data_IF_617373117543
#
_entry.id   IF_617373117543
#
_cell.length_a   1.000
_cell.length_b   1.000
_cell.length_c   1.000
_cell.angle_alpha   90.00
_cell.angle_beta   90.00
_cell.angle_gamma   90.00
#
_symmetry.space_group_name_H-M   'P 1'
#
loop_
_entity.id
_entity.type
_entity.pdbx_description
1 polymer ?
#
# COMPACT_ATOMS: atom_id res chain seq x y z
N UNK A 1 -43.63 -35.38 77.55
CA UNK A 1 -43.28 -36.34 76.60
C UNK A 1 -43.10 -34.85 75.92
N UNK A 2 -41.63 -33.99 75.48
CA UNK A 2 -41.24 -33.03 75.16
C UNK A 2 -40.69 -32.84 73.59
N UNK A 3 -41.34 -32.53 72.52
CA UNK A 3 -41.35 -32.47 71.49
C UNK A 3 -39.92 -31.61 70.82
N UNK A 4 -39.00 -31.67 70.65
CA UNK A 4 -37.97 -30.89 70.16
C UNK A 4 -37.81 -29.80 68.84
N UNK A 5 -38.29 -29.01 68.53
CA UNK A 5 -38.62 -28.45 67.35
C UNK A 5 -36.88 -28.39 66.70
N UNK A 6 -36.18 -28.97 65.83
CA UNK A 6 -35.25 -28.53 64.97
C UNK A 6 -35.96 -27.39 64.57
N UNK A 7 -35.10 -26.22 64.21
CA UNK A 7 -34.57 -24.74 63.59
C UNK A 7 -34.23 -25.15 62.86
N UNK A 8 -34.56 -25.52 61.62
CA UNK A 8 -33.49 -25.51 59.95
C UNK A 8 -33.43 -23.85 60.03
N UNK A 9 -32.23 -23.62 60.42
CA UNK A 9 -31.21 -22.13 59.82
C UNK A 9 -31.55 -21.95 58.73
N UNK A 10 -31.86 -22.33 57.47
CA UNK A 10 -31.61 -21.91 55.91
C UNK A 10 -30.61 -21.12 55.84
N UNK A 11 -29.26 -21.55 55.51
CA UNK A 11 -28.33 -20.74 55.38
C UNK A 11 -28.36 -19.63 53.68
N UNK A 12 -28.68 -18.71 53.85
CA UNK A 12 -28.73 -17.88 52.39
C UNK A 12 -27.23 -17.88 52.20
N UNK A 13 -26.88 -18.64 51.24
CA UNK A 13 -25.69 -18.51 50.24
C UNK A 13 -25.59 -17.68 49.54
N UNK A 14 -25.58 -16.28 50.14
CA UNK A 14 -24.94 -15.76 49.18
C UNK A 14 -23.60 -15.98 48.41
N UNK A 15 -23.98 -16.06 46.98
CA UNK A 15 -23.24 -16.42 46.31
C UNK A 15 -22.21 -15.49 45.59
N UNK A 16 -21.58 -14.40 46.24
CA UNK A 16 -20.82 -12.96 45.62
C UNK A 16 -19.48 -14.20 44.79
N UNK A 17 -19.80 -15.24 44.04
CA UNK A 17 -18.64 -15.91 43.66
C UNK A 17 -18.89 -15.55 41.92
N UNK A 18 -19.23 -14.44 41.11
CA UNK A 18 -18.51 -13.73 39.86
C UNK A 18 -19.11 -11.97 39.17
N UNK A 19 -18.94 -11.50 40.81
CA UNK A 19 -18.63 -10.07 40.18
C UNK A 19 -17.74 -9.47 39.32
N UNK A 20 -16.77 -10.06 39.33
CA UNK A 20 -15.48 -9.86 38.28
C UNK A 20 -15.93 -10.24 37.08
N UNK A 21 -15.88 -11.45 36.44
CA UNK A 21 -16.46 -12.08 35.39
C UNK A 21 -17.82 -11.60 34.64
N UNK A 22 -18.83 -11.01 35.51
CA UNK A 22 -20.13 -10.89 35.32
C UNK A 22 -19.79 -9.06 34.67
N UNK A 23 -18.62 -8.53 35.38
CA UNK A 23 -18.49 -7.16 35.64
C UNK A 23 -17.93 -6.87 33.64
N UNK A 24 -16.80 -7.68 33.88
CA UNK A 24 -16.22 -7.85 32.25
C UNK A 24 -17.20 -7.86 31.18
N UNK A 25 -17.93 -9.31 31.14
CA UNK A 25 -18.65 -9.70 30.28
C UNK A 25 -19.88 -7.96 29.87
N UNK A 26 -20.19 -7.35 30.75
CA UNK A 26 -20.85 -6.70 31.09
C UNK A 26 -20.20 -5.29 30.24
N UNK A 27 -18.78 -4.70 30.45
CA UNK A 27 -18.27 -3.79 29.72
C UNK A 27 -17.84 -4.08 28.34
N UNK A 28 -17.86 -5.68 28.22
CA UNK A 28 -17.48 -5.95 26.77
C UNK A 28 -18.62 -5.68 26.04
N UNK A 29 -20.04 -6.11 26.55
CA UNK A 29 -21.33 -5.71 26.00
C UNK A 29 -21.42 -4.89 25.65
N UNK A 30 -21.12 -4.01 26.41
CA UNK A 30 -21.54 -2.22 26.51
C UNK A 30 -20.74 -1.78 25.48
N UNK A 31 -19.09 -2.07 25.56
CA UNK A 31 -17.76 -1.83 24.32
C UNK A 31 -18.79 -1.78 23.38
N UNK A 32 -18.91 -3.20 22.56
CA UNK A 32 -19.69 -3.68 21.44
C UNK A 32 -20.83 -3.35 20.74
N UNK A 33 -21.69 -2.67 21.92
CA UNK A 33 -23.16 -1.97 21.85
C UNK A 33 -22.95 -0.13 21.38
N UNK A 34 -21.45 0.13 22.18
CA UNK A 34 -20.79 1.50 21.51
C UNK A 34 -20.51 1.53 20.36
N UNK A 35 -19.88 0.75 19.61
CA UNK A 35 -18.83 0.46 18.57
C UNK A 35 -20.07 0.61 17.79
N UNK A 36 -21.08 -0.56 17.64
CA UNK A 36 -22.22 -0.53 16.77
C UNK A 36 -23.06 0.82 16.20
N UNK A 37 -23.42 1.33 16.96
CA UNK A 37 -23.64 2.88 17.65
C UNK A 37 -22.70 3.47 16.97
N UNK A 38 -21.72 3.88 17.02
CA UNK A 38 -21.03 5.46 16.78
C UNK A 38 -20.30 4.42 15.37
N UNK A 39 -20.46 3.02 15.42
CA UNK A 39 -19.91 2.65 13.60
C UNK A 39 -20.90 2.98 12.78
N UNK A 40 -22.00 2.68 12.96
CA UNK A 40 -23.11 2.59 12.17
C UNK A 40 -23.12 4.58 11.71
N UNK A 41 -23.03 5.43 12.72
CA UNK A 41 -22.71 6.69 12.23
C UNK A 41 -21.70 6.75 11.92
N UNK A 42 -20.60 6.22 11.98
CA UNK A 42 -19.19 6.88 11.32
C UNK A 42 -19.09 5.78 10.43
N UNK A 43 -19.74 4.90 9.75
CA UNK A 43 -19.56 4.27 8.41
C UNK A 43 -20.23 5.25 7.30
N UNK A 44 -21.89 6.48 7.86
CA UNK A 44 -22.17 7.05 7.35
C UNK A 44 -21.60 8.10 6.96
N UNK A 45 -20.78 8.57 7.95
CA UNK A 45 -19.75 9.77 8.00
C UNK A 45 -18.68 9.29 6.95
N UNK A 46 -18.30 8.28 6.96
CA UNK A 46 -17.09 8.02 6.12
C UNK A 46 -17.46 8.11 4.43
N UNK A 47 -18.74 7.46 4.05
CA UNK A 47 -19.52 7.48 3.13
C UNK A 47 -19.72 9.06 2.57
N UNK A 48 -19.96 9.60 3.55
CA UNK A 48 -19.82 11.22 3.16
C UNK A 48 -18.69 11.86 2.70
N UNK A 49 -18.04 11.46 3.82
CA UNK A 49 -16.45 12.03 3.40
C UNK A 49 -15.64 11.43 1.93
N UNK A 50 -16.23 10.23 1.41
CA UNK A 50 -15.05 9.33 0.19
C UNK A 50 -16.19 9.91 -0.61
N UNK A 51 -17.66 9.80 -0.88
CA UNK A 51 -18.25 10.48 -1.54
C UNK A 51 -17.86 11.87 -2.20
N UNK A 52 -18.00 12.69 -1.04
CA UNK A 52 -17.49 14.16 -1.45
C UNK A 52 -16.39 13.90 -1.91
N UNK A 53 -15.29 13.44 -1.89
CA UNK A 53 -13.69 13.26 -2.36
C UNK A 53 -14.02 12.21 -3.55
N UNK A 54 -14.66 11.85 -4.04
CA UNK A 54 -14.90 11.44 -5.03
C UNK A 54 -15.49 12.23 -6.33
N UNK A 55 -16.40 13.26 -5.93
CA UNK A 55 -16.65 14.17 -6.84
C UNK A 55 -15.76 15.48 -7.33
N UNK A 56 -14.60 15.01 -6.89
CA UNK A 56 -13.38 15.85 -7.12
C UNK A 56 -11.97 14.80 -7.70
N UNK A 57 -12.51 13.33 -7.95
CA UNK A 57 -11.72 12.67 -8.12
C UNK A 57 -11.65 13.00 -9.64
N UNK A 58 -10.61 13.14 -10.59
CA UNK A 58 -10.19 13.08 -12.09
C UNK A 58 -11.41 11.57 -12.90
N UNK A 59 -11.85 11.86 -13.62
CA UNK A 59 -12.55 11.09 -14.43
C UNK A 59 -10.78 10.50 -15.17
N UNK A 60 -10.53 9.08 -15.23
CA UNK A 60 -9.43 8.85 -15.50
C UNK A 60 -10.03 7.66 -16.52
N UNK A 61 -9.36 8.00 -17.80
CA UNK A 61 -9.63 6.79 -18.70
C UNK A 61 -8.73 5.91 -19.19
N UNK A 62 -7.11 5.97 -18.82
CA UNK A 62 -6.02 5.63 -19.45
C UNK A 62 -5.25 5.76 -18.11
N UNK A 63 -4.21 4.93 -17.62
CA UNK A 63 -2.79 4.80 -16.85
C UNK A 63 -2.54 5.95 -17.37
N UNK A 64 -1.87 6.37 -18.35
CA UNK A 64 -0.95 7.55 -18.69
C UNK A 64 -1.32 9.12 -18.27
N UNK A 65 -2.77 8.96 -17.23
CA UNK A 65 -3.39 9.84 -16.91
C UNK A 65 -2.15 10.40 -15.64
N UNK A 66 -1.91 8.72 -14.75
CA UNK A 66 -0.88 8.92 -13.80
C UNK A 66 0.67 9.33 -14.06
N UNK A 67 1.16 9.28 -15.60
CA UNK A 67 2.36 9.58 -16.22
C UNK A 67 2.98 10.95 -15.25
N UNK A 68 4.60 10.66 -15.78
CA UNK A 68 4.90 11.96 -15.29
C UNK A 68 4.68 13.60 -15.28
N UNK A 69 4.38 14.99 -14.61
CA UNK A 69 4.13 15.63 -15.50
C UNK A 69 5.48 16.39 -16.03
N UNK A 70 5.08 17.02 -16.88
CA UNK A 70 6.50 17.82 -17.31
C UNK A 70 7.25 18.23 -16.70
N UNK A 71 7.05 18.91 -16.14
CA UNK A 71 8.04 19.33 -14.80
C UNK A 71 8.24 18.19 -13.71
N UNK A 72 8.05 17.35 -13.38
CA UNK A 72 8.62 15.92 -13.33
C UNK A 72 9.71 15.53 -14.20
N UNK A 73 9.53 15.08 -15.03
CA UNK A 73 10.38 14.75 -16.03
C UNK A 73 11.49 15.73 -16.37
N UNK A 74 11.47 16.82 -16.51
CA UNK A 74 12.38 17.48 -16.56
C UNK A 74 13.78 18.22 -15.25
N UNK A 75 12.97 17.35 -14.27
CA UNK A 75 13.45 17.48 -12.95
C UNK A 75 14.49 15.90 -12.61
N UNK A 76 13.29 14.98 -13.49
CA UNK A 76 14.11 13.26 -13.28
C UNK A 76 15.26 13.51 -14.35
N UNK A 77 15.36 14.13 -15.40
CA UNK A 77 16.05 14.66 -16.32
C UNK A 77 17.79 15.28 -15.77
N UNK A 78 17.43 16.37 -14.92
CA UNK A 78 18.20 17.53 -14.33
C UNK A 78 19.15 16.75 -13.59
N UNK A 79 18.51 15.32 -12.75
CA UNK A 79 19.13 14.67 -11.46
C UNK A 79 20.08 13.42 -12.22
N UNK A 80 18.90 13.40 -13.03
CA UNK A 80 19.80 12.00 -13.86
C UNK A 80 21.61 12.90 -14.60
N UNK A 81 21.54 14.24 -15.12
CA UNK A 81 22.46 14.56 -15.67
C UNK A 81 23.28 14.83 -14.47
N UNK A 82 22.63 15.61 -13.30
CA UNK A 82 23.72 16.09 -11.89
C UNK A 82 24.85 14.52 -11.53
N UNK A 83 23.75 13.73 -11.24
CA UNK A 83 24.44 11.95 -10.60
C UNK A 83 25.57 11.74 -11.81
N UNK A 84 25.44 11.66 -13.08
CA UNK A 84 26.03 11.12 -13.91
C UNK A 84 27.25 12.01 -13.94
N UNK A 85 27.06 13.17 -13.91
CA UNK A 85 28.32 14.22 -13.71
C UNK A 85 29.30 13.82 -12.33
N UNK A 86 28.43 14.13 -11.15
CA UNK A 86 29.34 13.13 -10.10
C UNK A 86 29.71 12.20 -10.09
N UNK A 87 29.41 11.13 -10.75
CA UNK A 87 29.60 9.38 -10.98
C UNK A 87 31.10 9.93 -11.71
N UNK A 88 31.22 10.36 -12.86
CA UNK A 88 31.59 10.55 -13.92
C UNK A 88 33.26 11.14 -13.16
N UNK A 89 32.77 12.05 -12.29
CA UNK A 89 33.86 13.10 -11.15
C UNK A 89 34.89 11.81 -9.91
N UNK A 90 33.78 11.06 -9.71
CA UNK A 90 34.29 9.99 -9.30
C UNK A 90 35.25 8.75 -9.64
N UNK A 91 34.74 8.61 -10.81
CA UNK A 91 36.00 7.71 -11.90
C UNK A 91 37.08 8.15 -12.06
N UNK A 92 36.82 9.87 -12.23
CA UNK A 92 38.01 10.70 -13.11
C UNK A 92 39.05 10.58 -11.86
N UNK A 93 38.70 10.56 -10.75
CA UNK A 93 39.64 11.23 -9.42
C UNK A 93 40.06 9.24 -8.97
N UNK A 94 39.47 8.40 -9.48
CA UNK A 94 39.87 6.97 -9.53
C UNK A 94 41.31 7.06 -10.24
N UNK A 95 40.93 7.28 -11.41
CA UNK A 95 41.90 7.25 -12.70
C UNK A 95 43.04 7.80 -12.06
N UNK A 96 42.32 8.87 -11.71
CA UNK A 96 44.19 10.26 -11.49
C UNK A 96 44.68 9.86 -10.46
N UNK A 97 44.50 9.02 -9.54
CA UNK A 97 44.82 8.52 -7.99
C UNK A 97 45.03 7.07 -8.29
N UNK A 98 45.15 6.31 -9.55
CA UNK A 98 45.55 5.56 -9.70
C UNK A 98 47.79 4.67 -9.13
N UNK A 99 48.09 5.50 -9.56
CA UNK A 99 49.42 5.74 -8.42
C UNK A 99 49.25 5.84 -7.14
N UNK A 100 48.34 6.55 -6.28
CA UNK A 100 48.43 6.48 -5.16
C UNK A 100 47.78 5.34 -4.43
N UNK A 101 48.35 5.31 -3.41
CA UNK A 101 48.32 3.91 -2.09
C UNK A 101 46.68 4.16 -1.83
N UNK A 102 46.12 3.24 -1.90
CA UNK A 102 44.71 3.11 -0.61
C UNK A 102 44.65 2.56 0.61
N UNK A 103 44.05 2.91 1.34
CA UNK A 103 43.84 2.93 2.71
C UNK A 103 42.79 1.46 2.84
N UNK A 104 42.83 0.47 3.63
CA UNK A 104 41.92 -0.60 3.67
C UNK A 104 40.22 -0.27 3.95
N UNK A 105 39.85 0.91 4.02
CA UNK A 105 38.68 1.48 3.98
C UNK A 105 38.11 2.33 2.20
N UNK A 106 39.29 2.05 1.21
CA UNK A 106 39.04 2.35 0.18
C UNK A 106 39.72 3.78 -0.19
N UNK A 107 39.98 4.45 0.82
CA UNK A 107 40.24 5.92 0.46
C UNK A 107 41.41 6.09 0.26
N UNK A 108 42.37 6.96 -0.49
CA UNK A 108 43.65 6.99 -0.64
C UNK A 108 44.25 7.85 0.50
N UNK A 109 45.97 6.86 0.65
CA UNK A 109 46.57 7.54 1.71
C UNK A 109 46.69 9.31 2.25
N UNK A 110 46.68 9.67 2.88
CA UNK A 110 46.10 11.33 3.15
C UNK A 110 47.73 11.56 3.56
N UNK A 111 48.86 11.29 3.27
CA UNK A 111 50.27 11.71 3.73
C UNK A 111 50.50 12.22 2.08
N UNK A 112 49.64 12.11 1.19
CA UNK A 112 50.22 13.13 0.21
C UNK A 112 48.77 13.92 0.03
N UNK A 113 49.63 15.29 -0.60
CA UNK A 113 48.19 15.69 -0.28
C UNK A 113 47.28 15.67 -1.69
N UNK A 114 48.00 14.93 -2.21
CA UNK A 114 46.55 14.81 -3.75
C UNK A 114 45.90 13.99 -2.92
N UNK A 115 46.03 12.74 -2.55
CA UNK A 115 45.01 11.73 -1.93
C UNK A 115 44.38 12.46 -0.62
N UNK A 116 44.80 13.42 0.05
CA UNK A 116 44.28 14.20 0.63
C UNK A 116 42.80 15.29 0.29
N UNK A 117 43.71 15.81 -1.16
CA UNK A 117 41.96 16.55 -1.46
C UNK A 117 41.55 15.48 -2.51
N UNK A 118 42.02 14.46 -2.49
CA UNK A 118 40.19 13.74 -3.52
C UNK A 118 39.77 12.86 -2.22
N UNK A 119 40.29 12.43 -1.28
CA UNK A 119 39.36 12.20 0.10
C UNK A 119 38.36 13.13 0.78
N UNK A 120 38.40 14.23 0.28
CA UNK A 120 37.68 15.39 1.03
C UNK A 120 36.77 15.93 -0.12
N UNK A 121 37.07 15.60 -1.42
CA UNK A 121 36.29 15.36 -2.56
C UNK A 121 35.54 14.40 -2.71
N UNK A 122 35.69 13.29 -2.41
CA UNK A 122 35.13 12.14 -1.97
C UNK A 122 33.62 12.45 -1.33
N UNK A 123 34.33 12.36 0.05
CA UNK A 123 33.57 12.94 1.43
C UNK A 123 32.30 13.87 0.76
N UNK A 124 32.75 14.70 -0.18
CA UNK A 124 31.48 15.74 -0.37
C UNK A 124 30.71 15.54 -1.44
N UNK A 125 31.23 14.55 -2.49
CA UNK A 125 30.44 14.15 -3.26
C UNK A 125 29.49 13.04 -3.31
N UNK A 126 29.67 12.08 -2.11
CA UNK A 126 29.29 10.91 -1.67
C UNK A 126 27.32 11.20 -1.20
N UNK A 127 27.71 11.84 0.08
CA UNK A 127 26.25 12.45 0.45
C UNK A 127 25.43 13.34 -0.92
N UNK A 128 25.76 14.20 -1.67
CA UNK A 128 25.09 14.44 -2.82
C UNK A 128 24.91 13.95 -3.85
N UNK A 129 25.29 12.28 -4.16
CA UNK A 129 24.80 11.63 -4.56
C UNK A 129 23.78 10.85 -4.02
N UNK A 130 24.04 10.73 -2.96
CA UNK A 130 22.91 9.77 -2.22
C UNK A 130 21.68 10.75 -1.98
N UNK A 131 21.27 11.83 -1.45
CA UNK A 131 20.58 12.61 -1.85
C UNK A 131 20.00 12.84 -3.41
N UNK A 132 20.74 12.87 -4.12
CA UNK A 132 20.33 12.71 -5.39
C UNK A 132 19.54 11.29 -5.67
N UNK A 133 20.32 10.23 -5.39
CA UNK A 133 19.44 8.91 -6.28
C UNK A 133 17.86 8.81 -5.15
N UNK A 134 18.29 9.45 -3.72
CA UNK A 134 16.83 9.31 -3.16
C UNK A 134 16.10 10.20 -3.73
N UNK A 135 16.38 11.30 -3.97
CA UNK A 135 15.25 12.15 -4.94
C UNK A 135 14.82 11.97 -6.23
N UNK A 136 15.70 11.28 -7.04
CA UNK A 136 15.24 10.64 -7.91
C UNK A 136 14.23 9.22 -8.08
N UNK A 137 14.60 8.58 -7.30
CA UNK A 137 13.89 7.67 -6.64
C UNK A 137 11.92 7.82 -6.03
N UNK A 138 12.21 9.25 -5.15
CA UNK A 138 10.75 9.43 -5.25
C UNK A 138 10.31 9.69 -6.44
N UNK A 139 10.68 11.10 -7.01
CA UNK A 139 9.91 11.22 -8.36
C UNK A 139 9.67 9.88 -9.09
N UNK A 140 10.40 9.33 -9.30
CA UNK A 140 10.07 8.17 -10.13
C UNK A 140 9.11 7.34 -10.01
N UNK A 141 8.87 7.05 -8.53
CA UNK A 141 7.38 6.73 -7.86
C UNK A 141 6.38 7.26 -7.74
N UNK A 142 6.61 8.87 -8.04
CA UNK A 142 4.83 9.65 -7.94
C UNK A 142 3.97 8.95 -8.91
N UNK A 143 4.31 8.36 -10.05
CA UNK A 143 3.04 7.81 -10.98
C UNK A 143 2.35 6.49 -10.68
N UNK A 144 3.39 5.51 -9.75
CA UNK A 144 3.10 4.57 -9.07
C UNK A 144 2.16 5.15 -7.29
N UNK A 145 2.38 6.21 -7.01
CA UNK A 145 1.60 6.81 -5.59
C UNK A 145 0.27 7.37 -6.28
N UNK A 146 0.62 7.90 -7.17
CA UNK A 146 -0.57 8.54 -7.80
C UNK A 146 -1.88 7.46 -7.95
N UNK A 147 -1.52 6.75 -8.70
CA UNK A 147 -1.86 5.37 -9.16
C UNK A 147 -3.01 4.64 -8.03
N UNK A 148 -2.08 4.55 -6.93
CA UNK A 148 -2.20 3.86 -5.95
C UNK A 148 -3.56 4.57 -5.02
N UNK A 149 -3.39 5.87 -5.01
CA UNK A 149 -3.80 6.58 -4.23
C UNK A 149 -5.86 6.94 -5.05
N UNK A 150 -5.32 7.09 -6.26
CA UNK A 150 -6.86 6.67 -6.58
C UNK A 150 -7.76 5.55 -7.19
N UNK A 151 -6.47 4.50 -6.79
CA UNK A 151 -7.58 2.88 -7.23
C UNK A 151 -8.16 3.12 -5.55
N UNK A 152 -7.07 3.74 -4.65
CA UNK A 152 -7.71 3.34 -3.04
C UNK A 152 -8.62 4.22 -3.02
N UNK A 153 -8.73 5.20 -3.13
CA UNK A 153 -10.02 6.30 -3.34
C UNK A 153 -11.59 5.84 -3.74
N UNK A 154 -11.44 5.11 -5.03
CA UNK A 154 -12.58 4.62 -6.09
C UNK A 154 -12.68 3.57 -5.37
N UNK A 155 -12.13 2.36 -5.18
CA UNK A 155 -12.33 1.30 -4.77
C UNK A 155 -13.37 1.68 -2.97
N UNK A 156 -12.79 2.22 -2.33
CA UNK A 156 -13.47 2.81 -1.08
C UNK A 156 -14.64 3.71 -1.32
N UNK A 157 -14.83 4.38 -2.12
CA UNK A 157 -16.28 4.81 -2.44
C UNK A 157 -17.23 4.25 -2.73
N UNK A 158 -17.05 2.73 -3.86
CA UNK A 158 -17.61 1.66 -3.73
C UNK A 158 -17.95 0.82 -2.79
N UNK A 159 -16.90 0.59 -2.09
CA UNK A 159 -16.86 -0.34 -1.21
C UNK A 159 -17.85 0.28 0.22
N UNK A 160 -17.93 1.55 0.23
CA UNK A 160 -18.77 2.21 0.82
C UNK A 160 -20.47 2.39 0.26
N UNK A 161 -20.20 2.85 -0.61
CA UNK A 161 -21.98 2.16 -1.80
C UNK A 161 -22.56 0.68 -0.93
N UNK A 162 -21.62 0.25 -1.40
CA UNK A 162 -22.34 -1.47 -1.27
C UNK A 162 -22.47 -1.70 0.28
N UNK A 163 -22.07 -1.06 1.04
CA UNK A 163 -22.22 -1.43 2.46
C UNK A 163 -22.98 -0.70 3.22
N UNK A 164 -23.26 0.37 2.70
CA UNK A 164 -25.00 1.23 3.01
C UNK A 164 -25.70 0.56 2.00
N UNK A 165 -25.82 0.35 1.25
CA UNK A 165 -27.00 -0.77 0.55
C UNK A 165 -27.32 -2.13 1.20
N UNK A 166 -25.85 -2.61 1.81
CA UNK A 166 -26.05 -3.76 2.60
C UNK A 166 -27.00 -3.31 3.59
N UNK A 167 -26.43 -2.51 4.03
CA UNK A 167 -27.27 -1.92 5.78
C UNK A 167 -28.76 -1.69 5.79
N UNK A 168 -28.89 -0.88 4.63
CA UNK A 168 -30.74 -0.62 4.33
C UNK A 168 -31.78 -1.63 3.75
N UNK A 169 -30.77 -2.13 3.24
CA UNK A 169 -31.28 -3.89 2.71
C UNK A 169 -31.61 -4.42 4.17
N UNK A 170 -30.65 -4.85 4.82
CA UNK A 170 -30.64 -5.75 5.44
C UNK A 170 -31.83 -5.01 6.85
N UNK A 171 -31.38 -3.82 6.72
CA UNK A 171 -32.39 -3.28 7.83
C UNK A 171 -33.84 -3.16 7.53
N UNK A 172 -34.20 -3.44 6.45
CA UNK A 172 -35.46 -3.22 6.43
C UNK A 172 -36.04 -4.86 6.47
N UNK A 173 -35.24 -5.57 5.55
CA UNK A 173 -35.30 -7.13 5.96
C UNK A 173 -35.46 -7.55 7.30
N UNK A 174 -34.69 -7.48 8.57
CA UNK A 174 -34.43 -7.67 9.83
C UNK A 174 -35.93 -6.66 10.55
N UNK A 175 -36.33 -5.85 9.84
CA UNK A 175 -37.52 -4.92 10.62
C UNK A 175 -38.99 -5.45 10.31
N UNK A 176 -39.06 -6.23 8.95
CA UNK A 176 -40.16 -6.61 8.48
C UNK A 176 -40.14 -8.10 8.60
N UNK A 177 -39.38 -9.53 8.89
CA UNK A 177 -39.20 -10.54 9.36
C UNK A 177 -39.14 -10.59 10.41
N UNK A 178 -38.75 -9.84 11.58
CA UNK A 178 -38.59 -9.75 12.62
C UNK A 178 -37.99 -11.20 13.37
N UNK A 179 -36.75 -12.05 12.89
CA UNK A 179 -36.27 -13.15 13.31
C UNK A 179 -35.96 -13.35 14.33
N UNK A 180 -36.77 -14.40 14.97
CA UNK A 180 -36.41 -15.02 16.31
C UNK A 180 -35.03 -15.04 17.16
N UNK A 181 -33.72 -15.15 16.00
CA UNK A 181 -32.97 -15.01 16.92
C UNK A 181 -32.45 -13.65 17.31
N UNK A 182 -32.97 -12.38 16.50
CA UNK A 182 -32.98 -11.13 16.77
C UNK A 182 -33.03 -10.67 18.12
N UNK A 183 -34.48 -10.86 18.45
CA UNK A 183 -35.08 -10.99 19.80
C UNK A 183 -34.36 -11.41 20.70
N UNK A 184 -34.04 -12.46 20.27
CA UNK A 184 -32.99 -13.59 21.77
C UNK A 184 -31.69 -12.49 22.02
N UNK A 185 -30.93 -11.88 20.46
CA UNK A 185 -29.85 -10.92 20.56
C UNK A 185 -30.05 -10.22 20.96
N UNK A 186 -31.13 -9.47 20.88
CA UNK A 186 -31.45 -7.82 21.91
C UNK A 186 -31.74 -7.92 23.38
N UNK A 187 -32.31 -9.30 23.72
CA UNK A 187 -32.70 -9.06 25.37
C UNK A 187 -31.27 -9.74 25.73
N UNK A 188 -30.27 -10.54 25.03
CA UNK A 188 -29.30 -10.69 25.59
C UNK A 188 -28.15 -9.19 26.11
N UNK A 189 -28.60 -8.78 24.80
CA UNK A 189 -27.66 -7.39 25.24
C UNK A 189 -28.06 -6.55 25.87
N UNK A 190 -29.12 -6.43 26.01
CA UNK A 190 -29.81 -5.77 27.20
C UNK A 190 -29.66 -6.12 28.16
N UNK A 191 -29.87 -7.23 28.82
CA UNK A 191 -29.63 -7.74 30.41
C UNK A 191 -28.13 -7.84 31.03
N UNK A 192 -27.12 -7.59 29.70
CA UNK A 192 -25.66 -7.86 29.99
C UNK A 192 -25.31 -6.40 29.75
N UNK A 193 -25.95 -5.28 28.96
CA UNK A 193 -25.61 -3.79 28.68
C UNK A 193 -26.23 -3.41 30.23
N UNK A 194 -24.63 -2.25 30.32
CA UNK A 194 -24.99 -0.97 31.68
C UNK A 194 -26.08 0.05 30.88
N UNK A 195 -26.45 0.44 29.83
CA UNK A 195 -26.68 1.06 29.82
C UNK A 195 -28.28 0.77 29.13
N UNK A 196 -29.25 1.76 29.92
CA UNK A 196 -30.54 1.38 29.98
C UNK A 196 -31.50 2.04 28.46
N UNK A 197 -30.74 2.41 27.65
CA UNK A 197 -31.20 2.95 26.41
C UNK A 197 -31.88 2.20 25.32
N UNK A 198 -31.73 0.69 25.58
CA UNK A 198 -32.23 -0.15 24.90
C UNK A 198 -33.84 -0.67 25.14
N UNK A 199 -34.25 -0.54 26.26
CA UNK A 199 -35.59 -0.82 26.62
C UNK A 199 -36.45 -0.54 26.12
N UNK A 200 -36.93 1.06 25.63
CA UNK A 200 -37.42 1.93 24.85
C UNK A 200 -38.09 1.42 23.04
N UNK A 201 -37.09 0.42 22.47
CA UNK A 201 -37.02 -0.54 20.84
C UNK A 201 -36.15 -1.23 21.02
N UNK A 202 -36.54 -2.52 21.35
CA UNK A 202 -35.61 -3.52 21.80
C UNK A 202 -35.57 -4.33 19.88
N UNK A 203 -36.48 -4.25 18.47
CA UNK A 203 -36.57 -4.61 17.86
C UNK A 203 -35.75 -3.55 16.61
N UNK A 204 -35.93 -2.09 16.94
CA UNK A 204 -35.16 -1.07 16.15
C UNK A 204 -33.31 -1.49 16.54
N UNK A 205 -32.92 -1.84 17.37
CA UNK A 205 -32.12 -2.12 18.15
C UNK A 205 -31.30 -3.57 17.73
N UNK A 206 -31.79 -4.35 17.57
CA UNK A 206 -31.22 -5.75 17.01
C UNK A 206 -31.33 -5.64 15.34
N UNK A 207 -32.30 -5.04 14.84
CA UNK A 207 -32.33 -4.62 13.46
C UNK A 207 -30.98 -4.05 12.86
N UNK A 208 -30.53 -2.98 13.73
CA UNK A 208 -29.84 -2.33 13.70
C UNK A 208 -28.02 -2.52 13.54
N UNK A 209 -27.82 -3.60 14.70
CA UNK A 209 -26.87 -4.28 14.82
C UNK A 209 -26.33 -5.55 14.16
N UNK A 210 -27.68 -6.15 13.64
CA UNK A 210 -27.74 -7.36 12.95
C UNK A 210 -26.79 -6.70 11.30
N UNK A 211 -27.28 -5.27 11.05
CA UNK A 211 -27.59 -4.69 9.35
C UNK A 211 -26.34 -3.87 10.09
N UNK A 212 -25.61 -3.32 10.60
CA UNK A 212 -24.07 -3.33 10.48
C UNK A 212 -23.25 -4.45 11.27
N UNK A 213 -23.38 -5.04 11.51
CA UNK A 213 -22.62 -6.34 11.13
C UNK A 213 -22.62 -6.66 10.01
N UNK A 214 -23.62 -7.22 9.01
CA UNK A 214 -23.39 -7.63 7.58
C UNK A 214 -23.04 -6.72 6.57
N UNK A 215 -23.25 -5.03 7.18
CA UNK A 215 -22.49 -3.77 6.15
C UNK A 215 -21.14 -4.09 6.30
N UNK A 216 -20.76 -4.52 7.33
CA UNK A 216 -19.21 -4.35 7.64
C UNK A 216 -18.21 -5.36 7.16
N UNK A 217 -19.23 -6.29 6.83
CA UNK A 217 -18.78 -7.35 5.80
C UNK A 217 -18.50 -7.38 4.35
N UNK A 218 -20.06 -5.91 3.66
CA UNK A 218 -19.97 -5.10 2.64
C UNK A 218 -18.29 -4.82 2.64
N UNK A 219 -17.66 -4.01 3.16
CA UNK A 219 -16.37 -3.53 3.02
C UNK A 219 -15.38 -4.24 2.30
N UNK A 220 -14.98 -5.48 2.31
CA UNK A 220 -14.20 -6.51 2.02
C UNK A 220 -14.74 -6.54 0.71
N UNK A 221 -15.55 -5.85 0.05
CA UNK A 221 -15.38 -5.47 -1.45
C UNK A 221 -14.32 -4.47 -2.05
N UNK A 222 -13.98 -4.05 -0.75
CA UNK A 222 -12.50 -2.69 -1.68
C UNK A 222 -11.40 -3.88 -2.42
N UNK A 223 -11.14 -5.18 -2.00
CA UNK A 223 -10.67 -5.89 -2.31
C UNK A 223 -10.43 -6.08 -3.79
N UNK A 224 -11.76 -6.54 -4.25
CA UNK A 224 -12.82 -6.97 -5.43
C UNK A 224 -12.71 -5.96 -6.63
N UNK A 225 -12.79 -4.67 -5.76
CA UNK A 225 -13.06 -3.50 -7.11
C UNK A 225 -11.68 -2.80 -7.08
N UNK A 226 -10.75 -2.66 -6.05
CA UNK A 226 -9.80 -2.25 -6.00
C UNK A 226 -9.21 -3.33 -7.42
N UNK A 227 -9.00 -4.84 -7.43
CA UNK A 227 -8.00 -5.45 -8.25
C UNK A 227 -9.22 -5.44 -9.44
N UNK A 228 -9.78 -5.67 -9.64
CA UNK A 228 -10.95 -5.11 -11.19
C UNK A 228 -10.70 -3.68 -11.66
N UNK A 229 -10.79 -2.54 -11.15
CA UNK A 229 -10.02 -1.60 -11.46
C UNK A 229 -9.38 -1.49 -12.02
N UNK A 230 -7.99 -2.05 -11.45
CA UNK A 230 -6.58 -2.30 -11.79
C UNK A 230 -6.71 -2.94 -12.58
N UNK A 231 -7.18 -4.01 -13.33
CA UNK A 231 -7.74 -4.91 -14.29
C UNK A 231 -8.25 -4.46 -15.77
N UNK A 232 -9.13 -3.61 -15.41
CA UNK A 232 -9.55 -2.65 -16.53
C UNK A 232 -8.65 -1.71 -16.98
N UNK A 233 -7.88 -1.00 -16.20
CA UNK A 233 -7.07 0.25 -16.94
C UNK A 233 -5.95 -0.40 -17.20
N UNK A 234 -5.55 -2.02 -17.13
CA UNK A 234 -4.41 -2.49 -17.64
C UNK A 234 -5.17 -3.46 -18.99
N UNK A 235 -6.23 -3.64 -19.56
CA UNK A 235 -6.88 -4.35 -20.58
C UNK A 235 -7.32 -3.13 -21.71
N UNK A 236 -7.62 -2.08 -21.35
CA UNK A 236 -7.58 -1.21 -22.04
C UNK A 236 -6.47 -0.30 -22.37
N UNK A 237 -5.04 -0.83 -21.87
CA UNK A 237 -4.09 -0.68 -22.70
C UNK A 237 -3.11 -1.72 -23.81
N UNK A 238 -3.82 -2.96 -23.27
CA UNK A 238 -3.45 -4.19 -24.58
C UNK A 238 -3.97 -3.70 -25.68
N UNK A 239 -5.31 -3.24 -25.50
CA UNK A 239 -6.14 -3.05 -26.76
C UNK A 239 -5.51 -1.79 -27.41
N UNK A 240 -4.56 -0.76 -27.44
CA UNK A 240 -3.97 0.22 -27.49
C UNK A 240 -2.92 -0.21 -27.75
N UNK A 241 -1.98 -1.12 -27.54
CA UNK A 241 -0.44 -1.12 -27.82
C UNK A 241 -0.32 -2.42 -28.95
N UNK A 242 -0.93 -2.78 -29.50
CA UNK A 242 -1.28 -3.28 -30.85
C UNK A 242 -1.17 -2.17 -32.04
N UNK A 243 -0.87 -1.17 -32.07
CA UNK A 243 -0.58 -0.22 -32.90
C UNK A 243 0.64 0.73 -33.06
N UNK A 244 1.84 0.49 -32.05
CA UNK A 244 2.95 1.04 -31.67
C UNK A 244 3.90 -0.01 -32.87
N UNK A 245 4.96 0.67 -33.73
CA UNK A 245 5.73 0.22 -34.59
C UNK A 245 6.78 -0.68 -33.48
N UNK A 246 6.75 -1.83 -34.21
CA UNK A 246 7.84 -2.99 -33.44
C UNK A 246 9.09 -2.15 -33.47
N UNK A 247 9.72 -1.35 -32.26
CA UNK A 247 10.61 -1.31 -31.91
C UNK A 247 12.02 -2.40 -31.94
N UNK A 248 12.87 -2.57 -32.61
CA UNK A 248 13.73 -3.44 -32.34
C UNK A 248 14.65 -3.38 -30.96
N UNK A 249 15.07 -4.65 -30.65
CA UNK A 249 15.95 -4.76 -29.17
C UNK A 249 16.93 -3.60 -29.15
N UNK A 250 17.75 -3.47 -30.42
CA UNK A 250 18.72 -2.16 -30.13
C UNK A 250 18.05 -0.73 -30.37
N UNK A 251 16.73 -0.41 -30.71
CA UNK A 251 16.31 0.87 -29.86
C UNK A 251 15.72 0.70 -28.81
N UNK A 252 15.43 -0.38 -28.21
CA UNK A 252 14.97 -0.03 -26.84
C UNK A 252 15.85 -0.42 -26.23
N UNK A 253 17.37 -0.71 -26.50
CA UNK A 253 18.55 -0.78 -25.83
C UNK A 253 19.21 -0.13 -25.70
N UNK A 254 19.22 1.64 -27.01
CA UNK A 254 19.70 2.64 -27.07
C UNK A 254 19.00 3.63 -26.10
N UNK A 255 17.79 3.51 -26.00
CA UNK A 255 16.61 4.37 -25.03
C UNK A 255 17.36 4.41 -23.42
N UNK A 256 17.74 3.05 -22.57
CA UNK A 256 18.41 3.05 -21.55
C UNK A 256 19.14 3.66 -20.96
N UNK A 257 18.94 4.04 -19.51
CA UNK A 257 20.50 4.74 -19.29
C UNK A 257 21.82 3.82 -19.29
N UNK A 258 22.51 4.56 -18.72
CA UNK A 258 23.97 3.47 -18.68
C UNK A 258 23.89 2.52 -17.27
N UNK A 259 23.09 3.36 -16.50
CA UNK A 259 22.28 2.23 -15.05
C UNK A 259 21.99 1.63 -15.43
N UNK A 260 20.61 1.34 -15.97
CA UNK A 260 20.06 0.08 -16.23
C UNK A 260 20.30 -0.66 -17.19
N UNK A 261 21.37 -0.21 -18.06
CA UNK A 261 22.24 -0.87 -18.69
C UNK A 261 23.60 -2.14 -18.30
N UNK A 262 23.80 -1.43 -17.35
CA UNK A 262 24.82 -2.01 -16.32
C UNK A 262 23.73 -3.33 -15.29
N UNK A 263 22.92 -2.70 -14.72
CA UNK A 263 21.85 -3.65 -14.04
C UNK A 263 21.16 -4.85 -14.77
N UNK A 264 20.70 -4.95 -15.91
CA UNK A 264 20.68 -5.70 -16.90
C UNK A 264 21.73 -6.30 -17.32
N UNK A 265 22.68 -6.45 -17.08
CA UNK A 265 24.28 -7.05 -17.90
C UNK A 265 24.64 -7.93 -16.35
N UNK A 266 24.11 -7.18 -15.21
CA UNK A 266 24.56 -7.79 -14.08
C UNK A 266 23.71 -9.02 -13.78
N UNK A 267 22.21 -8.75 -14.02
CA UNK A 267 21.02 -9.35 -13.83
C UNK A 267 21.06 -10.97 -14.72
N UNK A 268 21.53 -10.78 -16.21
CA UNK A 268 21.51 -11.47 -16.76
C UNK A 268 23.20 -12.22 -16.98
N UNK A 269 23.96 -12.06 -16.33
CA UNK A 269 25.67 -12.32 -16.07
C UNK A 269 26.48 -12.93 -17.58
N UNK A 270 26.24 -11.14 -18.82
CA UNK A 270 26.81 -11.21 -19.26
C UNK A 270 28.01 -10.37 -19.24
N UNK A 271 28.88 -11.09 -19.75
CA UNK A 271 30.51 -10.78 -19.90
C UNK A 271 30.32 -9.24 -20.65
N UNK A 272 30.05 -8.33 -20.21
CA UNK A 272 29.97 -6.75 -21.01
C UNK A 272 31.54 -6.01 -20.13
N UNK A 273 32.12 -4.94 -21.09
CA UNK A 273 32.84 -3.81 -20.49
C UNK A 273 31.91 -2.93 -20.29
N UNK A 274 31.80 -2.71 -18.67
CA UNK A 274 30.69 -2.03 -18.29
C UNK A 274 30.93 -0.64 -18.17
N UNK A 275 31.99 0.04 -18.75
CA UNK A 275 32.15 1.49 -19.01
C UNK A 275 31.92 2.24 -20.05
N UNK A 276 31.38 1.74 -21.17
CA UNK A 276 30.94 1.92 -22.24
C UNK A 276 29.54 1.67 -22.34
N UNK A 277 28.70 2.44 -22.63
CA UNK A 277 26.85 2.14 -23.19
C UNK A 277 26.95 1.27 -24.07
N UNK A 278 27.44 1.50 -25.41
CA UNK A 278 27.96 1.37 -26.69
C UNK A 278 28.35 -0.34 -26.59
N UNK A 279 29.71 -0.35 -26.05
CA UNK A 279 30.24 -1.89 -25.65
C UNK A 279 28.72 -3.01 -24.81
N UNK A 280 28.29 -1.81 -23.97
CA UNK A 280 26.98 -2.88 -23.62
C UNK A 280 26.33 -3.09 -24.28
N UNK A 281 25.47 -2.06 -25.06
CA UNK A 281 24.91 -2.78 -25.79
C UNK A 281 25.13 -3.95 -26.64
N UNK A 282 26.26 -3.71 -27.49
CA UNK A 282 27.24 -4.53 -28.46
C UNK A 282 27.38 -5.96 -27.93
N UNK A 283 27.82 -6.01 -26.88
CA UNK A 283 27.81 -7.37 -25.83
C UNK A 283 26.40 -7.78 -25.48
N UNK A 284 25.44 -7.30 -25.58
CA UNK A 284 24.11 -7.79 -25.44
C UNK A 284 23.67 -8.33 -26.67
N UNK A 285 23.50 -7.68 -27.97
CA UNK A 285 23.48 -7.89 -29.10
C UNK A 285 24.28 -9.20 -29.98
N UNK A 286 25.20 -9.28 -29.39
CA UNK A 286 26.04 -10.50 -29.68
C UNK A 286 26.13 -11.82 -28.98
N UNK A 287 25.09 -11.90 -27.63
CA UNK A 287 24.67 -13.08 -27.14
C UNK A 287 24.09 -13.97 -28.45
N UNK A 288 23.66 -14.99 -27.36
CA UNK A 288 23.14 -16.55 -28.13
C UNK A 288 21.74 -15.87 -27.87
N UNK A 289 20.61 -16.31 -28.87
CA UNK A 289 19.28 -16.05 -29.11
C UNK A 289 18.77 -16.20 -27.47
N UNK A 290 18.74 -17.58 -26.94
CA UNK A 290 17.93 -18.24 -25.72
C UNK A 290 18.45 -16.44 -24.45
N UNK A 291 19.81 -16.48 -24.41
CA UNK A 291 19.98 -15.43 -23.87
C UNK A 291 19.33 -13.85 -24.36
N UNK A 292 19.55 -13.85 -25.17
CA UNK A 292 18.55 -12.65 -25.57
C UNK A 292 16.68 -12.16 -25.00
N UNK A 293 16.66 -13.60 -25.49
CA UNK A 293 14.99 -13.80 -24.88
C UNK A 293 15.03 -13.94 -22.82
N UNK A 294 16.44 -13.83 -22.57
CA UNK A 294 16.10 -13.67 -20.88
C UNK A 294 16.22 -12.12 -21.06
N UNK A 295 17.11 -11.44 -21.70
CA UNK A 295 17.38 -9.89 -21.60
C UNK A 295 15.69 -9.23 -22.12
N UNK A 296 15.27 -10.09 -22.57
CA UNK A 296 14.13 -9.26 -23.94
C UNK A 296 13.02 -9.64 -21.61
N UNK A 297 13.11 -10.60 -21.26
CA UNK A 297 12.37 -11.06 -20.36
C UNK A 297 12.66 -10.12 -18.94
N UNK A 298 13.87 -9.94 -18.50
CA UNK A 298 14.41 -8.86 -17.74
C UNK A 298 13.94 -7.40 -17.62
N UNK A 299 14.24 -7.36 -19.18
CA UNK A 299 13.77 -6.04 -19.68
C UNK A 299 12.08 -5.18 -19.65
N UNK A 300 11.42 -6.76 -19.48
CA UNK A 300 10.05 -6.39 -19.38
C UNK A 300 10.00 -6.27 -17.97
N UNK A 301 10.42 -6.71 -17.44
CA UNK A 301 10.48 -6.50 -15.54
C UNK A 301 10.98 -4.93 -15.31
N UNK A 302 11.82 -4.80 -16.16
CA UNK A 302 12.24 -3.44 -15.25
C UNK A 302 11.54 -2.62 -16.23
N UNK A 303 10.88 -2.86 -16.99
CA UNK A 303 10.26 -1.64 -17.90
C UNK A 303 8.30 -1.89 -17.28
N UNK A 304 8.40 -2.84 -16.44
CA UNK A 304 6.70 -2.78 -16.31
C UNK A 304 6.61 -2.04 -14.85
#
# INVERSE_FOLDING_TARGET
MARRRRSRRSKRRSSNGNSYGSFLLQAFVTVTVLLVLFGSLLTFIFWLIFERKNSRLPKVRSITAFDHTDRETSKINALRASLSRHYNRLDQIEKDGADLRKRNDGLFNEQSQRGRRFNLEIQRISPEIDEQESSLSYYEDLPNQRLKKWLFDRSMVLSFRISILIYIASFAAFYVLEPTWMLQLSTMMQKYSLLDFYSAYPTLYGTSVGSFVLSSLGLLSYYFFKDDLKGKLHNHFEEKEEERPKYTLEDILQSLSHVQLKELVDTCNITANKRSKSNIIQAILEQQPEKQDEVIGTLRIMLS
#
